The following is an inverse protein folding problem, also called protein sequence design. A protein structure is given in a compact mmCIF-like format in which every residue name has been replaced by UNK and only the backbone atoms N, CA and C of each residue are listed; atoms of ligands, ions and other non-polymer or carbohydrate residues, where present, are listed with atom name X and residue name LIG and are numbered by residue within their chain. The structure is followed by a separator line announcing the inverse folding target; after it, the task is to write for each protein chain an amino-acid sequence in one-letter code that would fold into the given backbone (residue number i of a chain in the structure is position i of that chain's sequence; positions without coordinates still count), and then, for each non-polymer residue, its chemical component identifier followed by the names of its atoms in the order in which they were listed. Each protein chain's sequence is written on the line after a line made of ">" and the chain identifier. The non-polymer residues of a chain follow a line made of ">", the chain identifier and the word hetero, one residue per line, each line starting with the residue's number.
data_IF_608970567127
#
_entry.id   IF_608970567127
#
_cell.length_a   1.000
_cell.length_b   1.000
_cell.length_c   1.000
_cell.angle_alpha   90.00
_cell.angle_beta   90.00
_cell.angle_gamma   90.00
#
_symmetry.space_group_name_H-M   'P 1'
#
loop_
_entity.id
_entity.type
_entity.pdbx_description
1 polymer ?
#
# COMPACT_ATOMS: atom_id res chain seq x y z
N UNK A 1 -7.14 31.03 23.76
CA UNK A 1 -7.04 30.26 22.07
C UNK A 1 -6.99 28.74 22.62
N UNK A 2 -8.48 27.89 22.35
CA UNK A 2 -8.97 26.60 22.80
C UNK A 2 -8.13 25.68 22.08
N UNK A 3 -7.70 24.64 22.51
CA UNK A 3 -6.50 23.41 22.29
C UNK A 3 -7.87 22.68 21.31
N UNK A 4 -7.66 22.56 20.36
CA UNK A 4 -8.32 21.65 19.17
C UNK A 4 -7.87 20.08 19.74
N UNK A 5 -8.92 19.49 19.89
CA UNK A 5 -8.42 17.82 20.48
C UNK A 5 -8.92 16.59 19.29
N UNK A 6 -7.83 16.11 19.11
CA UNK A 6 -7.73 15.00 18.11
C UNK A 6 -8.64 14.92 17.30
N UNK A 7 -9.86 14.65 18.56
CA UNK A 7 -11.19 13.70 18.58
C UNK A 7 -12.01 15.51 17.09
N UNK A 8 -11.96 16.30 17.49
CA UNK A 8 -12.21 17.51 16.53
C UNK A 8 -11.63 17.60 15.47
N UNK A 9 -10.03 17.38 15.35
CA UNK A 9 -9.27 17.00 13.86
C UNK A 9 -9.85 16.57 13.01
N UNK A 10 -10.24 15.16 13.81
CA UNK A 10 -10.93 14.37 12.92
C UNK A 10 -12.51 14.47 12.17
N UNK A 11 -13.11 15.00 13.20
CA UNK A 11 -14.74 15.45 13.21
C UNK A 11 -14.41 17.02 11.90
N UNK A 12 -13.85 17.47 12.01
CA UNK A 12 -13.26 18.34 10.87
C UNK A 12 -13.24 18.14 9.63
N UNK A 13 -12.16 16.66 9.43
CA UNK A 13 -12.07 15.98 8.25
C UNK A 13 -13.02 15.94 7.47
N UNK A 14 -14.32 15.08 8.11
CA UNK A 14 -15.12 14.58 7.32
C UNK A 14 -16.84 16.05 7.20
N UNK A 15 -16.38 17.27 7.88
CA UNK A 15 -17.38 18.06 7.15
C UNK A 15 -17.30 18.83 6.27
N UNK A 16 -16.24 18.97 5.22
CA UNK A 16 -15.85 19.62 3.61
C UNK A 16 -16.48 19.21 3.05
N UNK A 17 -17.82 18.57 2.73
CA UNK A 17 -18.64 17.85 1.97
C UNK A 17 -20.22 18.07 2.15
N UNK A 18 -20.25 19.65 2.48
CA UNK A 18 -21.73 19.97 1.66
C UNK A 18 -21.82 21.81 1.23
N UNK A 19 -22.15 22.26 0.13
CA UNK A 19 -22.08 23.65 0.07
C UNK A 19 -21.73 23.19 -1.56
N UNK A 20 -23.42 23.01 -1.94
CA UNK A 20 -23.46 22.95 -3.51
C UNK A 20 -23.55 24.17 -4.45
N UNK A 21 -23.05 23.55 -5.85
CA UNK A 21 -24.10 24.14 -7.04
C UNK A 21 -24.17 23.19 -8.12
N UNK A 22 -24.68 22.98 -8.75
CA UNK A 22 -25.57 21.95 -9.74
C UNK A 22 -24.65 22.36 -10.85
N UNK A 23 -23.69 21.69 -11.42
CA UNK A 23 -23.84 22.29 -13.17
C UNK A 23 -23.26 20.33 -13.28
N UNK A 24 -24.40 20.20 -14.42
CA UNK A 24 -24.44 18.88 -14.94
C UNK A 24 -23.13 18.43 -15.92
N UNK A 25 -21.76 17.47 -15.50
CA UNK A 25 -21.39 17.26 -16.30
C UNK A 25 -20.53 15.62 -16.23
N UNK A 26 -21.06 14.14 -16.60
CA UNK A 26 -20.49 13.30 -16.24
C UNK A 26 -19.18 13.10 -16.70
N UNK A 27 -18.50 13.47 -15.34
CA UNK A 27 -16.96 13.13 -15.12
C UNK A 27 -17.03 12.19 -14.01
N UNK A 28 -16.42 10.66 -14.38
CA UNK A 28 -16.05 9.62 -13.89
C UNK A 28 -14.80 10.02 -13.23
N UNK A 29 -14.95 10.69 -11.96
CA UNK A 29 -13.68 11.48 -11.09
C UNK A 29 -13.70 10.66 -9.82
N UNK A 30 -12.38 9.42 -10.22
CA UNK A 30 -11.79 8.85 -9.26
C UNK A 30 -11.62 9.43 -7.97
N UNK A 31 -12.44 9.82 -7.31
CA UNK A 31 -12.59 10.27 -5.62
C UNK A 31 -11.78 9.54 -4.91
N UNK A 32 -10.91 9.03 -4.87
CA UNK A 32 -10.45 7.93 -3.84
C UNK A 32 -10.08 8.85 -2.28
N UNK A 33 -11.17 8.97 -1.48
CA UNK A 33 -10.83 9.40 0.10
C UNK A 33 -10.14 8.56 0.71
N UNK A 34 -8.92 8.89 0.69
CA UNK A 34 -8.26 8.01 1.79
C UNK A 34 -7.26 9.45 2.65
N UNK A 35 -8.84 10.33 3.21
CA UNK A 35 -8.10 11.68 3.61
C UNK A 35 -7.95 10.54 5.09
N UNK A 36 -6.84 9.81 5.64
CA UNK A 36 -6.34 9.85 6.91
C UNK A 36 -5.21 10.96 7.32
N UNK A 37 -6.44 12.00 8.26
CA UNK A 37 -5.33 12.64 8.34
C UNK A 37 -3.83 12.47 9.49
N UNK A 38 -2.86 12.64 8.38
CA UNK A 38 -1.25 12.49 9.35
C UNK A 38 -1.69 12.07 11.14
N UNK A 39 -0.57 10.96 11.15
CA UNK A 39 -0.72 11.24 13.42
C UNK A 39 0.05 12.60 13.53
N UNK A 40 -0.57 12.91 14.63
CA UNK A 40 -0.09 14.69 15.45
C UNK A 40 1.45 13.91 15.25
N UNK A 41 2.97 14.82 15.45
CA UNK A 41 3.97 14.29 15.24
C UNK A 41 4.24 13.88 16.71
N UNK A 42 3.76 14.72 17.78
CA UNK A 42 3.67 14.69 19.27
C UNK A 42 3.21 13.34 19.94
N UNK A 43 2.03 12.65 19.02
CA UNK A 43 1.54 11.58 19.91
C UNK A 43 2.57 10.34 19.17
N UNK A 44 2.99 10.13 18.10
CA UNK A 44 4.30 8.95 17.18
C UNK A 44 5.33 9.15 18.44
N UNK A 45 5.97 10.53 19.00
CA UNK A 45 6.83 10.36 19.57
C UNK A 45 6.95 10.06 21.14
N UNK A 46 5.41 10.09 21.35
CA UNK A 46 5.14 8.74 23.14
C UNK A 46 5.60 8.10 22.82
N UNK A 47 5.78 6.95 21.86
CA UNK A 47 6.61 5.75 22.03
C UNK A 47 8.04 5.83 20.92
N UNK A 48 8.80 6.34 22.06
CA UNK A 48 10.19 6.57 21.29
C UNK A 48 11.31 5.09 21.72
N UNK A 49 11.56 4.99 20.82
CA UNK A 49 12.52 3.47 20.70
C UNK A 49 13.90 3.12 19.87
N UNK A 50 14.95 2.91 20.16
CA UNK A 50 16.53 2.60 19.53
C UNK A 50 15.79 1.79 18.50
N UNK A 51 16.46 2.44 17.48
CA UNK A 51 16.90 0.76 15.95
C UNK A 51 17.14 0.24 16.69
N UNK A 52 16.58 -1.31 16.42
CA UNK A 52 17.51 -2.53 16.86
C UNK A 52 18.55 -2.76 15.01
N UNK A 53 19.48 -3.06 15.72
CA UNK A 53 20.34 -3.01 14.19
C UNK A 53 20.61 -2.03 13.20
N UNK A 54 20.85 -0.72 13.48
CA UNK A 54 20.82 -0.24 12.97
C UNK A 54 21.61 0.34 11.61
N UNK A 55 22.66 -0.61 11.67
CA UNK A 55 23.94 -1.02 10.43
C UNK A 55 23.14 -1.61 9.45
N UNK A 56 21.70 -2.77 9.48
CA UNK A 56 21.29 -3.69 8.99
C UNK A 56 20.63 -3.12 7.80
N UNK A 57 21.46 -3.74 6.46
CA UNK A 57 20.91 -2.54 5.13
C UNK A 57 19.86 -3.01 4.69
N UNK A 58 18.03 -1.88 4.70
CA UNK A 58 17.48 -2.48 4.19
C UNK A 58 16.81 -2.23 2.59
N UNK A 59 15.90 -2.28 1.91
CA UNK A 59 15.49 -1.83 1.20
C UNK A 59 13.90 -2.36 1.35
N UNK A 60 13.01 -1.03 1.45
CA UNK A 60 11.68 -1.17 1.50
C UNK A 60 11.15 -0.83 0.16
N UNK A 61 10.65 -2.17 -0.18
CA UNK A 61 9.53 -2.63 -1.44
C UNK A 61 8.43 -1.77 -1.24
N UNK A 62 7.29 -1.12 -0.22
CA UNK A 62 6.25 -0.49 -0.64
C UNK A 62 6.39 1.21 0.15
N UNK A 63 6.31 2.65 -0.09
CA UNK A 63 6.06 3.49 0.07
C UNK A 63 5.42 4.56 -0.26
N UNK A 64 4.67 5.47 -0.31
CA UNK A 64 3.90 5.86 -1.05
C UNK A 64 3.67 7.71 -0.76
N UNK A 65 4.07 8.39 -1.94
CA UNK A 65 4.38 10.23 -1.57
C UNK A 65 3.15 10.82 -2.08
N UNK A 66 2.57 11.71 -1.31
CA UNK A 66 1.85 12.99 -2.01
C UNK A 66 1.42 14.02 -1.78
N UNK A 67 1.08 15.01 -1.95
CA UNK A 67 1.03 16.56 -1.93
C UNK A 67 -0.42 16.41 -1.81
N UNK A 68 -1.40 16.69 -0.90
CA UNK A 68 -2.78 16.63 -0.38
C UNK A 68 -2.84 17.78 0.63
N UNK A 69 -4.08 18.74 0.38
CA UNK A 69 -4.19 19.81 1.20
C UNK A 69 -4.52 19.04 2.84
N UNK A 70 -3.76 19.36 3.72
CA UNK A 70 -3.36 19.03 4.73
C UNK A 70 -2.84 17.87 5.38
N UNK A 71 -2.64 17.24 4.14
CA UNK A 71 -1.94 15.67 4.31
C UNK A 71 -0.39 15.64 3.47
N UNK A 72 0.65 16.12 3.50
CA UNK A 72 1.67 15.92 2.63
C UNK A 72 2.41 14.79 3.27
N UNK A 73 3.26 14.21 3.06
CA UNK A 73 4.35 13.28 2.42
C UNK A 73 4.84 12.78 1.58
N UNK A 74 6.00 13.81 1.65
CA UNK A 74 7.55 13.41 0.46
C UNK A 74 8.43 13.09 0.79
N UNK A 75 9.87 13.54 -0.03
CA UNK A 75 11.19 12.67 0.27
C UNK A 75 11.26 13.24 1.46
N UNK A 76 11.33 14.66 1.93
CA UNK A 76 11.98 15.10 3.44
C UNK A 76 11.06 14.38 4.63
N UNK A 77 9.78 13.93 4.38
CA UNK A 77 9.24 13.42 5.61
C UNK A 77 9.68 11.83 5.36
N UNK A 78 9.86 11.20 4.33
CA UNK A 78 10.26 9.96 4.29
C UNK A 78 11.36 9.66 4.61
N UNK A 79 12.55 10.75 4.52
CA UNK A 79 13.40 10.45 4.94
C UNK A 79 13.94 10.84 6.19
N UNK A 80 13.52 11.48 6.70
CA UNK A 80 13.14 11.93 8.13
C UNK A 80 13.03 10.53 8.96
N UNK A 81 11.39 9.75 8.58
CA UNK A 81 11.02 8.70 9.11
C UNK A 81 11.98 7.62 9.12
N UNK A 82 12.58 7.23 7.82
CA UNK A 82 13.31 6.13 7.97
C UNK A 82 15.03 6.26 8.41
N UNK A 83 15.29 7.46 9.33
CA UNK A 83 16.43 7.85 9.46
C UNK A 83 17.37 7.31 10.59
N UNK A 84 16.50 6.72 11.41
CA UNK A 84 17.25 5.73 12.36
C UNK A 84 17.57 4.33 11.61
N UNK A 85 17.25 3.81 10.43
CA UNK A 85 17.79 2.78 9.99
C UNK A 85 18.57 3.12 8.75
N UNK A 86 19.58 1.74 8.40
CA UNK A 86 20.24 1.78 6.90
C UNK A 86 19.14 1.42 5.80
N UNK A 87 18.35 2.28 5.64
CA UNK A 87 17.29 2.18 4.51
C UNK A 87 18.22 2.50 3.28
N UNK A 88 18.55 1.72 2.54
CA UNK A 88 19.27 2.36 0.88
C UNK A 88 18.85 2.57 0.31
N UNK A 89 17.54 1.16 0.28
CA UNK A 89 16.66 1.62 -1.45
C UNK A 89 14.98 1.57 -0.81
N UNK A 90 14.19 2.40 -1.98
CA UNK A 90 12.78 2.28 -1.59
C UNK A 90 11.89 1.77 -2.91
N UNK A 91 11.12 1.25 -3.07
CA UNK A 91 10.01 1.27 -3.99
C UNK A 91 8.77 2.03 -3.78
N UNK A 92 8.70 3.21 -4.47
CA UNK A 92 7.47 3.64 -4.75
C UNK A 92 6.05 2.73 -5.73
N UNK A 93 4.65 2.94 -4.60
CA UNK A 93 4.10 2.40 -4.89
C UNK A 93 2.87 3.14 -5.27
N UNK A 94 1.66 3.22 -6.03
CA UNK A 94 0.43 4.67 -6.54
C UNK A 94 -0.52 4.29 -5.68
N UNK A 95 -0.53 5.54 -5.54
CA UNK A 95 -1.47 6.44 -4.45
C UNK A 95 -2.62 7.39 -4.86
N UNK A 96 -2.73 7.11 -6.36
CA UNK A 96 -3.77 7.91 -7.02
C UNK A 96 -3.08 9.67 -6.75
N UNK A 97 -1.86 9.95 -6.79
CA UNK A 97 -1.45 11.36 -6.57
C UNK A 97 -0.82 12.14 -7.56
N UNK A 98 -0.73 13.36 -8.21
CA UNK A 98 -0.38 14.18 -9.01
C UNK A 98 -0.94 13.36 -10.33
N UNK A 99 -2.03 12.85 -10.59
CA UNK A 99 -2.35 12.52 -12.10
C UNK A 99 -2.40 14.03 -12.51
N UNK A 100 -2.42 14.05 -13.88
CA UNK A 100 -2.68 15.09 -15.23
C UNK A 100 -3.66 15.17 -15.06
N UNK A 101 -3.86 16.99 -15.25
CA UNK A 101 -5.09 17.30 -14.76
C UNK A 101 -5.63 17.44 -16.52
N UNK A 102 -5.13 17.32 -17.68
CA UNK A 102 -5.60 17.46 -19.06
C UNK A 102 -5.37 16.22 -19.39
N UNK A 103 -5.64 16.04 -20.78
CA UNK A 103 -5.53 14.77 -21.58
C UNK A 103 -6.61 13.51 -21.69
N UNK A 104 -6.17 12.66 -22.31
CA UNK A 104 -7.00 11.37 -22.49
C UNK A 104 -7.11 11.00 -21.02
N UNK A 105 -8.32 10.45 -20.36
CA UNK A 105 -8.78 10.17 -19.32
C UNK A 105 -7.58 8.85 -18.64
N UNK A 106 -7.84 7.95 -19.64
CA UNK A 106 -6.71 6.74 -19.03
C UNK A 106 -5.54 7.05 -19.17
N UNK A 107 -5.09 8.25 -19.59
CA UNK A 107 -3.62 8.43 -19.51
C UNK A 107 -3.34 9.41 -18.37
N UNK A 108 -4.06 9.75 -17.40
CA UNK A 108 -3.89 11.19 -16.75
C UNK A 108 -2.93 10.10 -15.04
N UNK A 109 -2.69 8.69 -15.48
CA UNK A 109 -2.32 8.25 -14.07
C UNK A 109 -0.69 8.10 -14.16
N UNK A 110 -0.28 8.79 -15.80
CA UNK A 110 1.17 8.60 -16.18
C UNK A 110 1.71 9.75 -14.91
N UNK A 111 1.38 10.80 -15.21
CA UNK A 111 0.86 12.30 -14.04
C UNK A 111 2.04 11.79 -12.85
N UNK A 112 1.50 10.61 -12.27
CA UNK A 112 2.45 10.18 -10.69
C UNK A 112 3.22 9.50 -11.03
N UNK A 113 3.64 8.83 -12.01
CA UNK A 113 4.96 8.34 -12.59
C UNK A 113 5.87 9.28 -13.41
N UNK A 114 5.48 10.50 -13.60
CA UNK A 114 6.14 11.56 -14.17
C UNK A 114 6.59 12.66 -12.94
N UNK A 115 6.30 13.00 -11.67
CA UNK A 115 6.15 13.17 -11.09
C UNK A 115 6.82 12.23 -9.60
N UNK A 116 6.52 11.13 -9.88
CA UNK A 116 7.63 10.21 -8.78
C UNK A 116 9.33 10.15 -9.50
N UNK A 117 9.47 10.02 -10.53
CA UNK A 117 10.56 9.91 -11.65
C UNK A 117 11.19 11.51 -10.46
N UNK A 118 10.44 12.66 -10.99
CA UNK A 118 11.48 13.83 -10.36
C UNK A 118 11.46 13.39 -8.75
N UNK A 119 11.06 13.13 -7.93
CA UNK A 119 11.67 12.73 -6.60
C UNK A 119 12.59 11.79 -6.79
N UNK A 120 12.90 10.37 -7.56
CA UNK A 120 13.52 9.91 -7.26
C UNK A 120 14.89 10.44 -7.84
N UNK A 121 14.87 11.09 -8.80
CA UNK A 121 16.20 11.95 -9.58
C UNK A 121 16.68 12.61 -8.80
N UNK A 122 15.65 13.66 -8.01
CA UNK A 122 16.30 14.44 -6.60
C UNK A 122 16.96 13.63 -5.83
N UNK A 123 16.82 12.42 -5.18
CA UNK A 123 17.32 11.85 -4.18
C UNK A 123 18.55 10.99 -4.54
N UNK A 124 18.51 10.63 -5.66
CA UNK A 124 19.85 10.15 -6.93
C UNK A 124 20.91 11.48 -7.14
N UNK A 125 20.20 12.46 -6.90
CA UNK A 125 21.11 13.13 -6.65
C UNK A 125 22.59 13.50 -5.71
N UNK A 126 22.39 12.68 -4.91
CA UNK A 126 23.29 12.94 -3.30
C UNK A 126 23.02 13.60 -2.35
N UNK A 127 22.76 14.78 -2.61
CA UNK A 127 22.35 16.06 -2.16
C UNK A 127 20.95 15.94 -1.24
N UNK A 128 20.75 14.93 -0.37
CA UNK A 128 19.69 14.65 0.35
C UNK A 128 20.15 12.98 1.03
N UNK A 129 21.52 12.70 0.91
CA UNK A 129 21.99 11.69 1.56
C UNK A 129 22.12 10.28 0.67
N UNK A 130 22.28 9.30 1.60
CA UNK A 130 23.10 7.82 1.15
C UNK A 130 21.63 6.73 0.60
N UNK A 131 20.34 7.03 0.98
CA UNK A 131 19.34 6.39 0.79
C UNK A 131 18.34 6.56 -0.83
N UNK A 132 18.73 5.80 -1.54
CA UNK A 132 17.74 6.03 -2.53
C UNK A 132 16.32 6.02 -3.19
N UNK A 133 15.70 6.81 -2.92
CA UNK A 133 14.28 6.93 -2.88
C UNK A 133 13.36 6.29 -4.01
N UNK A 134 12.49 5.57 -4.13
CA UNK A 134 11.82 5.46 -5.07
C UNK A 134 12.98 4.49 -6.68
N UNK A 135 13.69 3.68 -6.46
CA UNK A 135 14.73 2.81 -6.91
C UNK A 135 13.49 2.11 -8.06
N UNK A 136 12.92 1.97 -7.23
CA UNK A 136 11.46 1.47 -8.14
C UNK A 136 10.43 2.15 -8.74
N UNK A 137 9.22 1.96 -9.30
CA UNK A 137 7.97 2.70 -9.99
C UNK A 137 6.58 1.41 -10.23
N UNK A 138 5.89 1.36 -9.16
CA UNK A 138 4.91 0.61 -9.42
C UNK A 138 3.85 2.03 -9.78
N UNK A 139 3.10 1.67 -10.85
CA UNK A 139 2.35 2.80 -11.08
C UNK A 139 1.00 2.31 -11.33
N UNK A 140 -0.20 3.07 -12.00
CA UNK A 140 -1.44 2.58 -11.70
C UNK A 140 -1.84 2.66 -13.26
N UNK A 141 -2.73 1.41 -14.00
CA UNK A 141 -3.53 1.77 -15.01
C UNK A 141 -4.42 1.08 -14.80
N UNK A 142 -5.79 1.37 -15.65
CA UNK A 142 -7.13 0.54 -15.58
C UNK A 142 -7.08 -0.59 -16.56
N UNK A 143 -6.77 -2.00 -16.19
CA UNK A 143 -6.78 -2.93 -16.26
C UNK A 143 -8.09 -3.37 -17.24
N UNK A 144 -8.69 -3.26 -16.94
CA UNK A 144 -10.33 -3.40 -17.58
C UNK A 144 -10.60 -2.14 -19.09
N UNK A 145 -9.37 -1.97 -19.16
CA UNK A 145 -9.05 -1.54 -20.65
C UNK A 145 -8.73 -2.27 -21.61
N UNK A 146 -8.77 -3.81 -21.30
CA UNK A 146 -8.54 -4.71 -22.08
C UNK A 146 -7.60 -4.55 -22.82
N UNK A 147 -7.02 -4.36 -24.34
CA UNK A 147 -6.12 -4.49 -25.42
C UNK A 147 -5.48 -2.53 -25.20
N UNK A 148 -6.58 -1.93 -24.76
CA UNK A 148 -5.83 -0.54 -24.72
C UNK A 148 -5.70 -0.20 -23.77
N UNK A 149 -4.88 -0.83 -23.08
CA UNK A 149 -4.47 -0.74 -21.25
C UNK A 149 -2.52 -0.31 -22.29
N UNK A 150 -2.14 -1.32 -23.41
CA UNK A 150 -1.12 -1.38 -24.23
C UNK A 150 -0.55 0.36 -23.85
N UNK A 151 -1.26 1.31 -24.28
CA UNK A 151 -0.80 2.56 -24.91
C UNK A 151 -0.29 2.76 -23.26
N UNK A 152 -1.28 2.67 -22.24
CA UNK A 152 -1.34 3.34 -21.07
C UNK A 152 0.42 2.92 -20.62
N UNK A 153 0.39 1.33 -20.78
CA UNK A 153 1.89 0.66 -19.85
C UNK A 153 2.93 1.51 -20.92
N UNK A 154 3.13 1.28 -21.91
CA UNK A 154 4.07 2.10 -22.84
C UNK A 154 4.37 3.81 -22.65
N UNK A 155 3.27 4.70 -22.08
CA UNK A 155 3.14 6.16 -21.43
C UNK A 155 4.05 5.81 -20.38
N UNK A 156 3.64 4.79 -19.24
CA UNK A 156 3.79 4.50 -17.89
C UNK A 156 5.66 4.66 -17.84
N UNK A 157 5.93 3.13 -18.93
CA UNK A 157 7.19 2.89 -19.06
C UNK A 157 8.10 3.92 -19.91
N UNK A 158 7.46 4.65 -20.81
CA UNK A 158 8.27 6.28 -21.23
C UNK A 158 8.69 7.37 -20.28
N UNK A 159 7.65 7.20 -19.06
CA UNK A 159 7.67 8.70 -18.18
C UNK A 159 8.99 7.63 -17.32
N UNK A 160 9.55 6.56 -16.90
CA UNK A 160 10.03 6.22 -16.39
C UNK A 160 10.97 5.11 -16.41
N UNK A 161 11.67 5.10 -17.76
CA UNK A 161 12.07 3.96 -18.06
C UNK A 161 13.18 2.68 -17.47
N UNK A 162 14.00 3.36 -16.87
CA UNK A 162 14.80 2.77 -15.61
C UNK A 162 14.16 2.18 -14.29
N UNK A 163 12.85 3.05 -14.03
CA UNK A 163 12.53 2.58 -12.34
C UNK A 163 11.19 2.04 -12.62
N UNK A 164 10.20 1.78 -14.05
CA UNK A 164 9.30 1.47 -13.99
C UNK A 164 8.88 0.27 -13.57
N UNK A 165 8.70 -0.59 -12.88
CA UNK A 165 8.73 -2.20 -12.47
C UNK A 165 7.42 -2.76 -12.90
N UNK A 166 5.99 -1.85 -12.10
CA UNK A 166 5.22 -2.96 -12.20
C UNK A 166 3.31 -2.02 -12.25
N UNK A 167 2.52 -2.38 -12.38
CA UNK A 167 1.04 -2.00 -12.07
C UNK A 167 0.39 -2.17 -10.92
N UNK A 168 -0.21 -1.83 -10.34
CA UNK A 168 -1.00 -1.76 -9.13
C UNK A 168 -2.11 -1.37 -9.54
N UNK A 169 -3.55 -2.35 -10.04
CA UNK A 169 -4.63 -1.83 -9.78
C UNK A 169 -5.49 -2.63 -8.49
N UNK A 170 -6.34 -1.79 -7.96
CA UNK A 170 -6.44 -2.03 -6.97
C UNK A 170 -7.70 -3.32 -7.12
N UNK A 171 -7.99 -4.12 -6.33
CA UNK A 171 -8.70 -4.79 -6.05
C UNK A 171 -9.42 -5.11 -4.80
N UNK A 172 -9.60 -4.39 -4.09
CA UNK A 172 -9.78 -4.47 -2.63
C UNK A 172 -11.22 -4.24 -2.48
N UNK A 173 -11.99 -4.96 -2.43
CA UNK A 173 -13.36 -4.94 -2.23
C UNK A 173 -13.78 -5.17 -1.15
N UNK A 174 -15.10 -4.39 -0.56
CA UNK A 174 -15.77 -5.07 0.49
C UNK A 174 -16.63 -4.34 0.81
N UNK A 175 -18.31 -4.50 1.06
CA UNK A 175 -19.19 -4.02 1.51
C UNK A 175 -19.19 -2.83 2.24
N UNK A 176 -20.29 -1.95 1.87
CA UNK A 176 -20.10 -0.86 2.52
C UNK A 176 -20.62 -0.79 4.17
N UNK A 177 -20.95 -1.62 5.05
CA UNK A 177 -19.85 -0.97 6.39
C UNK A 177 -18.67 -1.74 6.55
N UNK A 178 -17.93 -2.15 5.70
CA UNK A 178 -16.80 -1.67 6.05
C UNK A 178 -16.05 -0.66 5.24
N UNK A 179 -16.32 -0.69 3.80
CA UNK A 179 -15.61 0.47 3.34
C UNK A 179 -16.75 1.48 2.05
N UNK A 180 -17.65 2.28 2.99
CA UNK A 180 -18.25 3.12 2.83
C UNK A 180 -18.44 4.36 1.69
N UNK A 181 -17.52 4.64 1.48
CA UNK A 181 -17.11 5.41 0.65
C UNK A 181 -15.77 4.83 -0.93
N UNK A 182 -15.72 2.93 -0.72
CA UNK A 182 -14.89 2.23 -1.90
C UNK A 182 -15.62 1.90 -2.74
N UNK A 183 -17.01 1.76 -2.43
CA UNK A 183 -17.35 0.29 -2.93
C UNK A 183 -17.64 0.47 -4.71
N UNK A 184 -17.55 1.91 -4.88
CA UNK A 184 -17.07 2.64 -6.04
C UNK A 184 -15.83 2.10 -7.09
N UNK A 185 -14.82 1.94 -6.14
CA UNK A 185 -13.35 1.85 -6.63
C UNK A 185 -12.78 0.30 -7.29
N UNK A 186 -13.31 -0.27 -6.65
CA UNK A 186 -13.28 -1.70 -6.91
C UNK A 186 -14.44 -2.63 -7.24
N UNK A 187 -14.96 -3.13 -8.64
CA UNK A 187 -15.94 -4.27 -8.53
C UNK A 187 -15.39 -5.05 -8.06
N UNK A 188 -17.04 -5.98 -7.68
CA UNK A 188 -16.36 -7.20 -7.08
C UNK A 188 -15.94 -8.42 -7.76
N UNK A 189 -14.95 -8.98 -7.02
CA UNK A 189 -14.54 -10.45 -8.43
C UNK A 189 -13.49 -9.32 -9.78
N UNK A 190 -13.19 -8.63 -9.51
CA UNK A 190 -12.40 -7.69 -10.42
C UNK A 190 -11.77 -8.35 -11.07
N UNK A 191 -10.80 -9.34 -10.48
CA UNK A 191 -9.66 -9.90 -10.83
C UNK A 191 -10.30 -11.27 -11.75
N UNK A 192 -11.44 -11.42 -11.88
CA UNK A 192 -12.05 -13.00 -12.48
C UNK A 192 -12.72 -11.97 -13.82
N UNK A 193 -13.11 -10.76 -14.12
CA UNK A 193 -13.04 -9.88 -15.25
C UNK A 193 -12.74 -10.00 -16.47
N UNK A 194 -12.79 -10.75 -17.38
CA UNK A 194 -12.74 -10.83 -18.86
C UNK A 194 -12.20 -9.76 -19.06
N UNK A 195 -12.38 -8.60 -19.37
CA UNK A 195 -11.75 -7.46 -20.01
C UNK A 195 -10.52 -7.16 -18.86
N UNK A 196 -10.60 -7.41 -17.58
CA UNK A 196 -9.40 -7.01 -16.72
C UNK A 196 -7.94 -8.31 -17.01
N UNK A 197 -8.00 -9.50 -17.20
CA UNK A 197 -7.84 -10.50 -17.78
C UNK A 197 -6.99 -10.34 -19.08
N UNK A 198 -7.93 -9.51 -20.00
CA UNK A 198 -7.39 -9.19 -21.04
C UNK A 198 -6.29 -8.18 -21.02
N UNK A 199 -6.65 -7.44 -20.36
CA UNK A 199 -5.43 -6.20 -20.07
C UNK A 199 -4.14 -6.95 -19.42
N UNK A 200 -4.95 -7.45 -18.35
CA UNK A 200 -3.69 -8.18 -17.32
C UNK A 200 -2.61 -8.83 -18.15
N UNK A 201 -3.10 -9.77 -19.40
CA UNK A 201 -2.09 -10.38 -20.13
C UNK A 201 -1.23 -9.67 -20.47
N UNK A 202 -1.08 -7.77 -20.96
CA UNK A 202 -0.12 -7.24 -21.62
C UNK A 202 0.77 -6.99 -20.57
N UNK A 203 0.63 -6.95 -19.01
CA UNK A 203 2.17 -7.25 -18.26
C UNK A 203 3.31 -7.72 -18.44
N UNK A 204 3.03 -8.98 -18.66
CA UNK A 204 3.97 -10.01 -19.47
C UNK A 204 4.74 -9.35 -20.74
N UNK A 205 4.25 -9.31 -21.73
CA UNK A 205 4.26 -8.72 -22.77
C UNK A 205 5.46 -7.35 -22.65
N UNK A 206 5.05 -6.57 -21.32
CA UNK A 206 5.69 -5.13 -21.08
C UNK A 206 7.06 -5.91 -20.09
N UNK A 207 7.19 -6.57 -19.56
CA UNK A 207 8.06 -7.17 -18.49
C UNK A 207 7.69 -6.65 -17.31
N UNK A 208 6.74 -6.65 -17.05
CA UNK A 208 6.02 -6.05 -15.58
C UNK A 208 5.49 -6.75 -15.10
N UNK A 209 5.42 -6.44 -13.36
CA UNK A 209 5.27 -7.27 -12.79
C UNK A 209 3.62 -6.18 -11.66
N UNK A 210 2.69 -7.25 -11.38
CA UNK A 210 1.51 -7.22 -10.96
C UNK A 210 1.22 -6.89 -9.54
N UNK A 211 1.24 -5.82 -9.04
CA UNK A 211 1.02 -5.61 -7.52
C UNK A 211 -0.64 -5.61 -6.81
N UNK A 212 -0.84 -7.19 -6.60
CA UNK A 212 -2.08 -7.31 -5.85
C UNK A 212 -2.91 -6.49 -4.33
N UNK A 213 -3.09 -5.56 -4.49
CA UNK A 213 -3.87 -4.88 -3.10
C UNK A 213 -5.35 -5.37 -3.21
N UNK A 214 -5.57 -6.54 -2.48
CA UNK A 214 -7.10 -6.85 -2.15
C UNK A 214 -7.24 -6.91 -0.44
N UNK A 215 -8.53 -7.33 -0.31
CA UNK A 215 -9.01 -7.83 0.92
C UNK A 215 -8.84 -9.13 0.91
N UNK A 216 -8.77 -9.51 2.55
CA UNK A 216 -8.43 -11.83 2.33
C UNK A 216 -9.57 -12.19 1.72
N UNK A 217 -11.07 -11.80 2.11
CA UNK A 217 -12.34 -12.28 1.09
C UNK A 217 -11.89 -12.48 -0.43
N UNK A 218 -11.26 -12.02 -1.24
CA UNK A 218 -10.80 -12.25 -2.66
C UNK A 218 -9.67 -12.77 -2.99
N UNK A 219 -8.38 -13.89 -1.68
CA UNK A 219 -7.57 -14.23 -2.18
C UNK A 219 -7.79 -15.55 -2.90
N UNK A 220 -8.65 -16.00 -3.04
CA UNK A 220 -9.18 -17.28 -3.96
C UNK A 220 -9.26 -16.56 -5.66
N UNK A 221 -9.91 -15.53 -5.79
CA UNK A 221 -9.97 -14.81 -7.22
C UNK A 221 -8.67 -14.01 -7.87
N UNK A 222 -7.50 -14.09 -6.65
CA UNK A 222 -6.02 -14.17 -6.85
C UNK A 222 -5.40 -15.43 -6.82
N UNK A 223 -5.86 -16.24 -6.42
CA UNK A 223 -5.07 -17.85 -6.61
C UNK A 223 -5.77 -17.98 -8.18
N UNK A 224 -6.74 -17.81 -8.86
CA UNK A 224 -7.04 -18.49 -9.96
C UNK A 224 -6.70 -17.69 -11.41
N UNK A 225 -6.03 -16.10 -10.90
CA UNK A 225 -5.80 -15.20 -12.04
C UNK A 225 -4.05 -15.62 -11.96
N UNK A 226 -3.10 -15.72 -10.73
CA UNK A 226 -1.68 -16.74 -10.72
C UNK A 226 -1.93 -17.58 -11.18
N UNK A 227 -2.74 -18.55 -11.48
CA UNK A 227 -2.61 -19.90 -12.15
C UNK A 227 -3.56 -19.73 -13.70
N UNK A 228 -3.80 -18.81 -13.99
CA UNK A 228 -3.73 -18.23 -15.10
C UNK A 228 -3.25 -17.45 -16.06
N UNK A 229 -2.04 -16.93 -15.08
CA UNK A 229 -0.92 -16.32 -15.80
C UNK A 229 0.01 -16.64 -15.27
N UNK A 230 1.01 -17.63 -15.02
CA UNK A 230 1.81 -18.29 -14.58
C UNK A 230 3.19 -17.37 -14.65
N UNK A 231 3.33 -16.88 -16.12
CA UNK A 231 4.68 -16.41 -16.76
C UNK A 231 4.83 -14.37 -15.90
N UNK A 232 3.38 -13.89 -15.45
CA UNK A 232 3.87 -12.89 -14.88
C UNK A 232 3.83 -12.87 -13.36
N UNK A 233 5.08 -12.13 -12.75
CA UNK A 233 4.84 -12.03 -11.25
C UNK A 233 3.96 -11.18 -10.61
N UNK A 234 3.40 -11.86 -9.68
CA UNK A 234 2.60 -11.23 -8.65
C UNK A 234 2.94 -10.89 -7.29
N UNK A 235 2.76 -9.52 -6.78
CA UNK A 235 3.35 -8.88 -5.74
C UNK A 235 2.03 -9.29 -4.96
N UNK A 236 1.77 -10.13 -3.70
CA UNK A 236 0.45 -10.00 -2.75
C UNK A 236 0.62 -8.89 -1.55
N UNK A 237 0.25 -7.85 -2.12
CA UNK A 237 0.31 -6.76 -0.68
C UNK A 237 -0.81 -7.25 0.42
N UNK A 238 0.51 -6.86 1.87
CA UNK A 238 -0.36 -6.52 2.95
C UNK A 238 -1.18 -7.61 3.61
N UNK A 239 -0.56 -8.99 3.37
CA UNK A 239 -0.94 -10.47 3.67
C UNK A 239 -2.55 -10.09 2.94
N UNK A 240 -3.13 -9.55 1.72
CA UNK A 240 -3.73 -9.75 1.34
C UNK A 240 -5.26 -8.91 2.53
N UNK A 241 -4.85 -7.95 2.99
CA UNK A 241 -5.47 -6.63 3.52
C UNK A 241 -6.90 -7.24 4.79
N UNK A 242 -6.15 -8.31 5.55
CA UNK A 242 -7.68 -8.54 6.93
C UNK A 242 -8.29 -7.80 7.13
N UNK A 243 -9.33 -7.82 7.17
CA UNK A 243 -10.21 -6.78 7.64
C UNK A 243 -10.60 -6.85 9.01
N UNK A 244 -10.39 -6.36 10.02
CA UNK A 244 -10.94 -5.95 11.41
C UNK A 244 -12.10 -4.92 11.69
N UNK A 245 -12.82 -4.60 10.76
CA UNK A 245 -14.01 -3.36 11.20
C UNK A 245 -15.36 -3.74 10.55
N UNK A 246 -15.89 -3.31 10.44
CA UNK A 246 -17.56 -3.47 9.79
C UNK A 246 -17.98 -4.71 10.78
N UNK A 247 -18.15 -5.73 9.91
CA UNK A 247 -18.37 -6.79 9.69
C UNK A 247 -17.97 -7.68 10.45
N UNK A 248 -16.75 -7.38 10.35
CA UNK A 248 -15.35 -7.56 11.13
C UNK A 248 -15.36 -7.48 12.25
N UNK A 249 -16.15 -6.54 12.87
CA UNK A 249 -15.19 -6.17 14.02
C UNK A 249 -15.27 -7.46 15.48
N UNK A 250 -14.23 -7.40 16.06
CA UNK A 250 -13.88 -8.13 16.96
C UNK A 250 -13.90 -10.03 16.86
N UNK A 251 -13.67 -10.05 15.28
CA UNK A 251 -14.11 -11.62 14.53
C UNK A 251 -12.50 -11.82 14.06
N UNK A 252 -11.94 -11.77 14.86
CA UNK A 252 -10.36 -11.07 14.17
C UNK A 252 -9.63 -13.19 14.10
N UNK A 253 -9.95 -13.92 14.97
CA UNK A 253 -9.91 -15.39 15.16
C UNK A 253 -10.58 -15.67 13.82
N UNK A 254 -11.79 -15.82 13.63
CA UNK A 254 -12.63 -16.54 12.02
C UNK A 254 -12.00 -15.77 10.94
N UNK A 255 -11.57 -14.64 11.39
CA UNK A 255 -10.96 -13.83 9.75
C UNK A 255 -9.27 -14.90 9.85
N UNK A 256 -8.13 -14.80 10.41
CA UNK A 256 -7.45 -15.47 10.76
C UNK A 256 -7.35 -16.94 10.12
N UNK A 257 -8.74 -17.26 10.68
CA UNK A 257 -8.82 -19.30 10.20
C UNK A 257 -9.84 -19.67 8.47
N UNK A 258 -10.00 -17.77 8.41
CA UNK A 258 -10.40 -18.00 6.93
C UNK A 258 -9.14 -17.94 6.01
N UNK A 259 -8.52 -17.20 6.53
CA UNK A 259 -7.16 -16.56 5.69
C UNK A 259 -6.07 -17.78 5.35
N UNK A 260 -6.15 -18.58 6.71
CA UNK A 260 -4.81 -19.44 6.39
C UNK A 260 -5.10 -20.21 5.58
N UNK A 261 -6.14 -21.01 4.98
CA UNK A 261 -6.11 -21.85 4.07
C UNK A 261 -6.14 -21.36 2.58
N UNK A 262 -6.51 -20.03 2.72
CA UNK A 262 -6.76 -19.06 1.45
C UNK A 262 -5.51 -18.46 0.82
N UNK A 263 -4.48 -18.49 1.78
CA UNK A 263 -2.78 -18.17 1.79
C UNK A 263 -1.70 -19.73 1.66
N UNK A 264 -2.51 -20.55 1.87
CA UNK A 264 -1.83 -21.99 1.62
C UNK A 264 -1.76 -22.24 0.78
N UNK A 265 -2.90 -22.21 -0.34
CA UNK A 265 -3.80 -22.28 -1.49
C UNK A 265 -2.55 -21.12 -2.31
N UNK A 266 -2.83 -20.02 -2.06
CA UNK A 266 -2.06 -18.94 -3.02
C UNK A 266 -0.57 -19.25 -3.37
N UNK A 267 0.44 -19.74 -2.23
CA UNK A 267 1.82 -19.90 -1.66
C UNK A 267 1.97 -21.13 -2.94
N UNK A 268 1.23 -21.89 -3.40
CA UNK A 268 1.30 -22.95 -4.37
C UNK A 268 1.37 -22.38 -5.50
N UNK A 269 1.48 -21.07 -5.59
CA UNK A 269 1.68 -20.46 -7.06
C UNK A 269 3.29 -19.91 -6.95
N UNK A 270 4.19 -20.69 -7.87
CA UNK A 270 5.92 -20.51 -7.62
C UNK A 270 5.73 -18.52 -8.25
N UNK A 271 4.93 -18.28 -9.00
CA UNK A 271 4.88 -16.53 -9.84
C UNK A 271 4.15 -15.43 -8.75
N UNK A 272 4.04 -15.88 -7.30
CA UNK A 272 3.50 -15.21 -6.43
C UNK A 272 5.08 -15.16 -5.23
N UNK A 273 4.60 -13.41 -4.90
CA UNK A 273 5.79 -13.48 -3.61
C UNK A 273 4.87 -12.35 -3.02
N UNK A 274 5.27 -12.57 -1.74
CA UNK A 274 4.40 -11.63 -0.39
C UNK A 274 5.26 -10.93 0.12
N UNK A 275 4.41 -9.83 0.18
CA UNK A 275 5.28 -8.15 0.94
C UNK A 275 4.51 -8.55 2.53
N UNK A 276 5.20 -8.88 3.50
CA UNK A 276 4.95 -9.28 4.89
C UNK A 276 4.60 -7.79 5.80
N UNK A 277 3.43 -6.99 5.78
CA UNK A 277 3.42 -5.63 6.25
C UNK A 277 2.36 -4.71 5.85
N UNK A 278 2.17 -3.64 6.06
CA UNK A 278 0.81 -2.92 5.76
C UNK A 278 -0.29 -3.22 6.00
N UNK A 279 0.10 -3.92 7.82
CA UNK A 279 -0.97 -3.97 8.50
C UNK A 279 -1.46 -3.44 9.48
N UNK A 280 -0.86 -2.45 9.43
CA UNK A 280 -1.31 -1.20 10.76
C UNK A 280 -2.25 -0.60 10.12
N UNK A 281 -2.90 -0.63 9.11
CA UNK A 281 -4.26 0.63 8.62
C UNK A 281 -5.45 0.11 9.48
N UNK A 282 -6.11 1.29 9.86
CA UNK A 282 -7.21 1.46 10.17
C UNK A 282 -8.47 0.30 9.78
N UNK A 283 -8.37 0.00 8.70
CA UNK A 283 -9.07 -1.12 8.20
C UNK A 283 -9.17 -2.94 8.84
N UNK A 284 -7.30 -3.06 9.38
CA UNK A 284 -7.27 -3.92 10.11
C UNK A 284 -7.62 -3.93 11.80
N UNK A 285 -8.59 -3.09 12.12
CA UNK A 285 -9.43 -3.01 13.15
C UNK A 285 -8.29 -3.09 14.99
N UNK A 286 -7.16 -2.76 14.38
CA UNK A 286 -6.40 -2.46 16.04
C UNK A 286 -6.62 -1.79 16.73
N UNK A 287 -7.21 -0.43 15.69
CA UNK A 287 -7.42 0.49 16.81
C UNK A 287 -6.32 1.62 17.25
N UNK A 288 -5.41 1.23 16.67
CA UNK A 288 -3.91 1.72 17.78
C UNK A 288 -3.50 2.74 17.91
N UNK A 289 -4.40 3.84 16.30
CA UNK A 289 -4.28 5.60 16.21
C UNK A 289 -5.53 6.05 17.04
N UNK A 290 -6.39 5.08 18.06
CA UNK A 290 -7.27 5.61 19.08
C UNK A 290 -7.24 5.54 20.74
N UNK A 291 -5.53 4.90 20.53
CA UNK A 291 -5.03 4.61 22.03
C UNK A 291 -4.27 5.97 22.57
N UNK A 292 -4.16 6.73 23.67
CA UNK A 292 -3.47 7.15 24.33
C UNK A 292 -1.99 7.47 23.60
N UNK A 293 -1.16 6.55 23.32
CA UNK A 293 0.42 6.42 23.02
C UNK A 293 0.28 5.63 22.12
N UNK A 294 1.34 5.50 20.72
CA UNK A 294 1.53 4.26 20.09
C UNK A 294 1.83 3.32 20.43
N UNK A 295 1.78 2.09 19.87
CA UNK A 295 2.61 0.98 20.10
C UNK A 295 3.58 0.65 20.09
N UNK A 296 4.52 0.26 21.18
CA UNK A 296 5.69 -0.52 21.02
C UNK A 296 5.93 -1.67 19.78
N UNK A 297 7.47 -1.64 19.57
CA UNK A 297 7.40 -2.86 18.50
C UNK A 297 6.98 -4.28 19.07
N UNK A 298 6.83 -4.51 20.77
CA UNK A 298 6.95 -5.97 21.42
C UNK A 298 5.20 -5.74 21.32
N UNK A 299 4.23 -4.92 21.66
CA UNK A 299 3.04 -4.96 20.92
C UNK A 299 2.42 -5.29 19.98
N UNK A 300 3.11 -4.53 18.88
CA UNK A 300 2.97 -4.58 17.72
C UNK A 300 3.43 -6.55 16.95
N UNK A 301 4.74 -7.12 17.57
CA UNK A 301 4.83 -8.34 17.51
C UNK A 301 3.77 -9.26 18.13
N UNK A 302 3.33 -8.88 19.18
CA UNK A 302 3.17 -10.10 20.11
C UNK A 302 1.48 -10.15 19.32
N UNK A 303 0.74 -8.80 18.96
CA UNK A 303 -0.10 -9.05 17.97
C UNK A 303 -0.40 -9.40 17.04
N UNK A 304 0.82 -10.00 15.88
CA UNK A 304 0.95 -9.90 14.41
C UNK A 304 2.07 -11.06 13.79
N UNK A 305 2.55 -11.58 15.03
CA UNK A 305 3.52 -12.37 15.17
C UNK A 305 2.71 -14.24 14.00
N UNK A 306 2.08 -14.41 14.97
CA UNK A 306 1.32 -15.37 13.76
C UNK A 306 1.06 -15.30 12.58
N UNK A 307 0.50 -14.40 12.31
CA UNK A 307 0.34 -14.17 10.85
C UNK A 307 1.40 -13.64 10.25
N UNK A 308 2.58 -12.89 10.61
CA UNK A 308 3.64 -13.18 10.04
C UNK A 308 4.42 -14.18 9.26
N UNK A 309 4.29 -14.89 10.83
CA UNK A 309 5.57 -16.88 10.53
C UNK A 309 4.87 -17.52 9.72
N UNK A 310 2.99 -18.01 9.87
CA UNK A 310 2.36 -18.25 8.62
C UNK A 310 2.27 -17.75 7.72
N UNK A 311 2.64 -17.06 6.93
CA UNK A 311 2.84 -16.28 5.62
C UNK A 311 4.64 -16.57 5.61
N UNK A 312 5.39 -16.64 6.06
CA UNK A 312 6.73 -17.34 6.05
C UNK A 312 6.43 -18.36 5.68
N UNK A 313 6.02 -19.10 6.79
CA UNK A 313 6.36 -20.72 6.39
C UNK A 313 5.64 -21.25 5.03
N UNK A 314 4.25 -20.16 4.44
CA UNK A 314 3.74 -20.90 3.30
C UNK A 314 4.56 -20.49 1.86
N UNK A 315 5.17 -19.11 1.83
CA UNK A 315 5.89 -18.57 0.80
C UNK A 315 7.05 -19.26 0.84
N UNK A 316 7.92 -19.22 2.33
CA UNK A 316 9.13 -19.46 2.07
C UNK A 316 10.20 -18.09 2.36
N UNK A 317 10.88 -17.84 2.64
CA UNK A 317 11.82 -16.30 3.38
C UNK A 317 12.09 -15.97 1.76
N UNK A 318 12.38 -16.79 1.08
CA UNK A 318 12.85 -16.32 -0.69
C UNK A 318 11.91 -16.14 -1.47
N UNK A 319 10.58 -16.25 -0.75
CA UNK A 319 9.37 -15.15 -1.69
C UNK A 319 8.71 -14.45 -0.33
N UNK A 320 9.62 -13.93 0.18
CA UNK A 320 9.03 -13.19 1.22
C UNK A 320 9.37 -11.32 1.17
N UNK A 321 9.14 -10.57 1.48
CA UNK A 321 9.30 -8.97 1.81
C UNK A 321 9.05 -8.24 2.48
N UNK A 322 9.77 -7.80 4.00
CA UNK A 322 9.49 -6.91 4.49
C UNK A 322 8.71 -5.61 4.20
N UNK A 323 7.87 -4.54 4.53
CA UNK A 323 7.49 -3.76 4.13
C UNK A 323 7.12 -2.62 4.85
N UNK A 324 7.18 -1.28 4.48
CA UNK A 324 6.01 0.14 5.66
C UNK A 324 5.39 -0.01 5.30
N UNK A 325 4.58 0.43 4.21
CA UNK A 325 3.34 0.66 3.30
C UNK A 325 3.33 1.80 4.09
N UNK A 326 4.44 3.26 4.51
CA UNK A 326 4.73 4.45 4.75
C UNK A 326 3.84 5.59 3.45
N UNK A 327 3.21 6.43 4.26
CA UNK A 327 3.01 6.60 5.40
C UNK A 327 1.52 5.98 5.61
N UNK A 328 1.04 5.69 5.25
CA UNK A 328 -0.69 4.55 5.44
C UNK A 328 -0.12 4.45 6.95
N UNK A 329 0.59 3.09 7.15
CA UNK A 329 1.14 2.90 8.90
C UNK A 329 1.19 3.72 9.49
N UNK A 330 2.30 4.84 8.99
CA UNK A 330 1.99 5.63 10.20
C UNK A 330 1.19 6.47 10.97
N UNK A 331 0.02 6.40 10.80
CA UNK A 331 -0.92 6.63 11.61
C UNK A 331 -0.74 6.02 12.22
N UNK A 332 -0.57 4.66 12.89
CA UNK A 332 -0.35 3.58 14.02
C UNK A 332 0.68 3.75 15.12
N UNK A 333 1.94 3.85 14.02
CA UNK A 333 3.47 3.51 14.59
C UNK A 333 4.28 4.50 14.21
N UNK A 334 5.58 4.90 14.64
CA UNK A 334 6.45 5.17 14.01
C UNK A 334 7.25 4.11 12.94
N UNK A 335 8.08 4.29 11.85
CA UNK A 335 9.07 3.71 11.32
C UNK A 335 9.56 2.67 11.95
N UNK A 336 10.76 3.42 13.09
CA UNK A 336 11.60 3.02 13.48
C UNK A 336 10.93 1.45 14.13
N UNK A 337 9.55 2.00 15.05
CA UNK A 337 8.57 0.65 15.86
C UNK A 337 8.67 -0.37 15.04
N UNK A 338 8.25 -0.10 13.62
CA UNK A 338 7.71 -1.24 12.74
C UNK A 338 8.43 -1.96 12.35
N UNK A 339 9.85 -1.33 11.98
CA UNK A 339 10.97 -1.99 11.28
C UNK A 339 11.52 -3.01 12.67
N UNK A 340 11.57 -2.26 13.92
CA UNK A 340 12.06 -3.41 15.69
C UNK A 340 10.81 -4.19 15.79
N UNK A 341 9.74 -4.16 15.14
CA UNK A 341 9.04 -5.04 14.93
C UNK A 341 9.40 -6.72 14.23
N UNK A 342 9.66 -6.44 12.90
CA UNK A 342 10.12 -7.13 11.96
C UNK A 342 12.00 -7.82 12.23
N UNK A 343 12.59 -6.82 12.86
CA UNK A 343 13.78 -7.35 13.36
C UNK A 343 14.02 -8.25 14.72
N UNK A 344 12.79 -8.04 15.47
CA UNK A 344 12.37 -9.28 16.91
C UNK A 344 11.84 -10.45 16.39
N UNK A 345 11.23 -10.15 14.81
CA UNK A 345 10.56 -11.80 14.54
C UNK A 345 11.14 -12.04 13.90
N UNK A 346 12.31 -11.98 13.30
CA UNK A 346 13.15 -12.84 12.57
C UNK A 346 14.67 -13.20 13.30
N UNK A 347 14.43 -12.88 14.98
CA UNK A 347 15.77 -13.14 15.27
C UNK A 347 15.76 -14.86 15.80
N UNK A 348 14.76 -15.59 14.73
CA UNK A 348 15.13 -16.90 15.21
C UNK A 348 15.27 -17.78 13.64
N UNK A 349 15.15 -16.87 12.69
CA UNK A 349 15.81 -16.95 11.09
C UNK A 349 17.27 -16.98 11.04
N UNK A 350 17.02 -17.97 10.11
CA UNK A 350 19.08 -17.93 9.84
C UNK A 350 19.27 -16.89 8.40
#
# INVERSE_FOLDING_TARGET
>A
MSKITRRDFINHAGMYTAGGIALSASSLGFRTNQAHAQPMPDWLSLTDEAALEPDLPIIDPHHHLWDRPGNRYMLEDLLLDTSAHNVRQTVFVECTSMYRADGPEELKVVGETEFVQGVAAKSASGGYGETRVATGIVGSADLRLGDRVAAVLEAQIAASPQRFRGIRHRAAWADLSVTPNRAADAPNHILLDPDFRKGYAHLRTHGLTFEAWLYHTHIADLTELANAFPDTTIIFNHLGGPIGIGNYAGRRDEVFAAWKPAVAELAKCPNVVAKVGGIQMVVNGYGWHEMDKPPTSDQLLQTNQDWYHYIIEQFGPERCMFESNFPVDKLSCSYTVLWNQFKKLTVGYS
#
